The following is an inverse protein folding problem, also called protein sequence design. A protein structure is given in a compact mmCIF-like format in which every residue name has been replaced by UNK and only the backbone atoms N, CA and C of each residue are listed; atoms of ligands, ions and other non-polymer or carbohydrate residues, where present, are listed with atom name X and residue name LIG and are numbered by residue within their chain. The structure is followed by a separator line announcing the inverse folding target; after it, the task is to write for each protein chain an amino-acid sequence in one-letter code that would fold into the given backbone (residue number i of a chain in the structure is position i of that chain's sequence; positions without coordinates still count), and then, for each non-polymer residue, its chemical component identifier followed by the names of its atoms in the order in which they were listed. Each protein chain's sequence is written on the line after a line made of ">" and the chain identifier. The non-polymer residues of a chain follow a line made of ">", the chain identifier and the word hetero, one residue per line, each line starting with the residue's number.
data_IF_793889385134
#
_entry.id   IF_793889385134
#
_cell.length_a   1.000
_cell.length_b   1.000
_cell.length_c   1.000
_cell.angle_alpha   90.00
_cell.angle_beta   90.00
_cell.angle_gamma   90.00
#
_symmetry.space_group_name_H-M   'P 1'
#
loop_
_entity.id
_entity.type
_entity.pdbx_description
1 polymer ?
#
# COMPACT_ATOMS: atom_id res chain seq x y z
N UNK A 1 12.87 -7.26 7.76
CA UNK A 1 12.21 -6.43 8.49
C UNK A 1 12.44 -5.96 9.17
N UNK A 2 12.48 -6.16 10.58
CA UNK A 2 12.87 -5.72 11.53
C UNK A 2 13.88 -3.92 11.43
N UNK A 3 14.80 -4.21 10.87
CA UNK A 3 15.94 -3.16 11.02
C UNK A 3 14.86 -1.72 9.87
N UNK A 4 14.50 -2.03 8.61
CA UNK A 4 14.09 -1.47 7.72
C UNK A 4 13.07 -0.79 8.78
N UNK A 5 12.31 -1.46 9.40
CA UNK A 5 11.75 -0.81 10.05
C UNK A 5 11.75 -0.16 11.19
N UNK A 6 13.07 0.01 11.54
CA UNK A 6 13.21 1.08 12.76
C UNK A 6 13.82 2.46 12.33
N UNK A 7 13.78 2.34 10.83
CA UNK A 7 13.72 3.81 10.63
C UNK A 7 12.35 4.37 10.37
N UNK A 8 11.84 5.78 10.35
CA UNK A 8 11.27 6.65 9.96
C UNK A 8 10.87 6.20 8.33
N UNK A 9 9.39 5.71 8.16
CA UNK A 9 9.08 5.05 6.82
C UNK A 9 9.45 6.53 5.77
N UNK A 10 8.61 7.41 6.17
CA UNK A 10 8.79 8.93 6.13
C UNK A 10 10.11 9.12 5.34
N UNK A 11 11.38 9.15 6.43
CA UNK A 11 12.57 9.85 5.93
C UNK A 11 13.34 8.85 5.08
N UNK A 12 12.74 7.51 5.05
CA UNK A 12 12.92 6.54 4.02
C UNK A 12 13.02 6.81 2.44
N UNK A 13 11.48 7.32 2.06
CA UNK A 13 11.09 7.88 1.36
C UNK A 13 11.49 9.19 0.72
N UNK A 14 11.65 9.95 1.58
CA UNK A 14 11.99 11.49 1.02
C UNK A 14 14.29 11.34 0.75
N UNK A 15 14.43 10.52 1.35
CA UNK A 15 16.13 10.30 0.98
C UNK A 15 16.48 9.54 0.23
N UNK A 16 15.16 8.66 -0.42
CA UNK A 16 15.07 7.79 -1.77
C UNK A 16 15.10 8.54 -2.97
N UNK A 17 13.96 9.34 -2.59
CA UNK A 17 13.85 10.26 -3.53
C UNK A 17 14.70 11.24 -3.70
N UNK A 18 15.56 11.61 -3.16
CA UNK A 18 16.38 13.04 -3.02
C UNK A 18 17.84 12.47 -4.19
N UNK A 19 18.24 10.83 -3.84
CA UNK A 19 19.15 10.22 -4.65
C UNK A 19 18.62 9.56 -5.73
N UNK A 20 17.44 9.29 -6.29
CA UNK A 20 16.78 9.16 -7.56
C UNK A 20 16.13 10.57 -8.09
N UNK A 21 16.61 10.62 -9.59
CA UNK A 21 16.38 11.69 -10.40
C UNK A 21 14.39 11.37 -10.37
N UNK A 22 13.85 12.88 -9.84
CA UNK A 22 12.20 12.58 -9.63
C UNK A 22 11.37 12.36 -11.05
N UNK A 23 10.88 11.58 -10.98
CA UNK A 23 9.98 10.83 -12.00
C UNK A 23 9.03 9.49 -11.63
N UNK A 24 8.05 9.54 -12.69
CA UNK A 24 7.36 8.32 -12.49
C UNK A 24 7.88 7.00 -12.09
N UNK A 25 8.62 6.51 -12.61
CA UNK A 25 9.19 5.39 -12.24
C UNK A 25 10.27 5.28 -10.94
N UNK A 26 10.86 6.34 -10.81
CA UNK A 26 11.27 6.36 -9.23
C UNK A 26 10.47 6.08 -8.17
N UNK A 27 9.11 6.65 -8.19
CA UNK A 27 8.47 6.72 -6.99
C UNK A 27 7.59 5.44 -7.21
N UNK A 28 7.17 4.45 -8.61
CA UNK A 28 7.03 3.43 -8.47
C UNK A 28 8.12 2.41 -7.59
N UNK A 29 9.33 2.80 -7.93
CA UNK A 29 10.48 1.63 -7.49
C UNK A 29 10.81 2.38 -6.02
N UNK A 30 10.59 3.49 -5.50
CA UNK A 30 10.74 3.70 -4.34
C UNK A 30 9.73 3.04 -3.30
N UNK A 31 8.68 3.71 -3.71
CA UNK A 31 7.50 3.12 -2.91
C UNK A 31 7.46 1.46 -2.82
N UNK A 32 7.79 0.79 -3.93
CA UNK A 32 7.33 -0.63 -4.11
C UNK A 32 8.96 -1.37 -3.44
N UNK A 33 9.68 -0.53 -3.15
CA UNK A 33 10.84 -1.24 -2.57
C UNK A 33 10.85 -0.80 -0.97
N UNK A 34 10.31 0.18 -0.44
CA UNK A 34 9.89 0.60 1.05
C UNK A 34 8.94 0.01 1.62
N UNK A 35 7.88 -0.62 1.06
CA UNK A 35 6.57 -1.16 1.50
C UNK A 35 6.56 -2.68 1.82
N UNK A 36 7.86 -3.05 1.00
CA UNK A 36 7.96 -4.52 1.21
C UNK A 36 7.64 -5.30 2.91
N UNK A 37 8.51 -4.83 3.55
CA UNK A 37 8.49 -5.04 5.27
C UNK A 37 7.21 -5.24 5.59
N UNK A 38 6.64 -4.40 5.34
CA UNK A 38 4.61 -4.24 5.78
C UNK A 38 3.86 -5.86 5.17
N UNK A 39 3.95 -5.39 4.09
CA UNK A 39 3.70 -6.80 3.41
C UNK A 39 4.32 -8.36 4.05
N UNK A 40 5.36 -8.34 3.97
CA UNK A 40 6.48 -9.46 4.98
C UNK A 40 5.97 -9.81 6.17
N UNK A 41 5.70 -8.77 6.82
CA UNK A 41 5.07 -8.86 8.42
C UNK A 41 3.95 -9.46 8.52
N UNK A 42 3.00 -9.38 7.04
CA UNK A 42 1.53 -9.69 7.27
C UNK A 42 1.79 -11.18 6.81
N UNK A 43 2.34 -11.58 5.59
CA UNK A 43 2.32 -12.74 5.43
C UNK A 43 2.93 -13.38 6.59
N UNK A 44 4.10 -13.44 6.92
CA UNK A 44 4.72 -13.94 7.99
C UNK A 44 3.81 -14.84 9.55
N UNK A 45 3.16 -13.22 10.06
CA UNK A 45 2.29 -13.31 10.78
C UNK A 45 0.59 -14.71 10.19
N UNK A 46 0.35 -14.36 9.28
CA UNK A 46 -0.25 -15.58 8.51
C UNK A 46 -0.04 -17.20 8.36
N UNK A 47 0.94 -16.76 8.01
CA UNK A 47 2.09 -18.13 7.82
C UNK A 47 1.90 -18.68 9.19
N UNK A 48 2.32 -17.61 10.27
CA UNK A 48 2.48 -18.79 11.70
C UNK A 48 0.89 -18.68 12.68
N UNK A 49 0.14 -18.34 12.30
CA UNK A 49 -1.17 -18.61 12.65
C UNK A 49 -1.71 -19.78 11.67
N UNK A 50 -1.67 -19.89 10.74
CA UNK A 50 -1.74 -21.00 9.77
C UNK A 50 -1.15 -21.61 10.13
N UNK A 51 -0.34 -22.18 10.40
CA UNK A 51 0.66 -23.60 10.77
C UNK A 51 0.45 -24.15 12.26
N UNK A 52 -0.40 -23.54 13.41
CA UNK A 52 -1.00 -23.94 14.17
C UNK A 52 -2.47 -24.60 14.26
N UNK A 53 -2.72 -24.75 13.10
CA UNK A 53 -3.92 -24.96 12.72
C UNK A 53 -4.10 -26.68 12.56
N UNK A 54 -5.61 -27.27 13.00
CA UNK A 54 -5.13 -28.94 12.77
C UNK A 54 -5.30 -29.31 11.36
N UNK A 55 -5.64 -28.73 10.52
CA UNK A 55 -5.48 -29.16 9.34
C UNK A 55 -4.01 -29.11 8.77
N UNK A 56 -3.25 -27.94 9.02
CA UNK A 56 -1.94 -28.02 8.55
C UNK A 56 -0.74 -28.93 9.63
N UNK A 57 -1.07 -29.38 10.75
CA UNK A 57 -0.89 -30.12 11.70
C UNK A 57 -0.75 -31.46 11.31
N UNK A 58 -2.27 -31.80 11.09
CA UNK A 58 -2.59 -33.35 10.33
C UNK A 58 -1.85 -33.43 9.27
N UNK A 59 -1.95 -32.16 8.18
CA UNK A 59 -0.67 -32.77 7.17
C UNK A 59 0.89 -33.18 7.17
N UNK A 60 1.53 -32.59 8.47
CA UNK A 60 2.38 -32.78 8.92
C UNK A 60 2.67 -33.87 9.33
N UNK A 61 1.81 -34.68 9.79
CA UNK A 61 1.61 -36.21 10.53
C UNK A 61 1.66 -37.14 9.45
N UNK A 62 0.14 -36.54 8.36
CA UNK A 62 0.82 -37.23 7.55
C UNK A 62 1.88 -37.40 6.22
N UNK A 63 2.88 -36.97 6.80
CA UNK A 63 3.95 -37.00 5.91
C UNK A 63 4.10 -36.05 4.77
N UNK A 64 3.01 -35.12 4.45
CA UNK A 64 2.96 -34.65 3.37
C UNK A 64 4.15 -34.05 3.33
N UNK A 65 4.83 -33.25 1.81
CA UNK A 65 5.96 -32.64 1.54
C UNK A 65 5.82 -31.01 1.75
N UNK A 66 6.91 -30.42 2.62
CA UNK A 66 6.50 -28.93 2.53
C UNK A 66 5.88 -28.50 1.43
N UNK A 67 6.52 -28.67 0.27
CA UNK A 67 5.76 -27.60 -0.76
C UNK A 67 4.14 -28.12 -1.50
N UNK A 68 3.95 -29.49 -0.64
CA UNK A 68 2.39 -28.94 -1.01
C UNK A 68 1.90 -28.32 0.09
N UNK A 69 2.05 -28.48 1.29
CA UNK A 69 1.80 -27.69 2.73
C UNK A 69 1.76 -26.13 2.34
N UNK A 70 2.89 -25.83 1.95
CA UNK A 70 3.37 -23.97 1.48
C UNK A 70 2.10 -23.79 0.21
N UNK A 71 2.25 -24.48 -0.71
CA UNK A 71 1.84 -24.31 -1.75
C UNK A 71 -0.22 -24.36 -1.86
N UNK A 72 -0.53 -25.99 -1.56
CA UNK A 72 -1.70 -26.34 -1.70
C UNK A 72 -2.60 -25.83 -0.28
N UNK A 73 -1.84 -25.56 1.13
CA UNK A 73 -2.57 -25.84 1.82
C UNK A 73 -2.49 -24.03 2.65
N UNK A 74 -1.08 -23.25 2.56
CA UNK A 74 -0.77 -22.14 3.42
C UNK A 74 -1.15 -20.99 2.37
N UNK A 75 -0.87 -21.02 1.32
CA UNK A 75 -0.58 -20.03 0.17
C UNK A 75 -2.20 -19.67 -0.06
N UNK A 76 -3.39 -20.36 -0.45
CA UNK A 76 -4.52 -19.90 -0.61
C UNK A 76 -4.87 -19.19 0.38
N UNK A 77 -4.74 -19.87 1.78
CA UNK A 77 -5.32 -18.78 2.88
C UNK A 77 -4.73 -17.72 3.38
N UNK A 78 -3.82 -17.31 2.42
CA UNK A 78 -2.78 -16.15 2.93
C UNK A 78 -3.78 -15.25 1.86
N UNK A 79 -3.72 -15.36 0.52
CA UNK A 79 -3.83 -14.72 -0.35
C UNK A 79 -4.82 -13.25 0.01
N UNK A 80 -6.63 -13.90 0.13
CA UNK A 80 -7.85 -13.06 1.14
C UNK A 80 -6.88 -12.20 1.43
N UNK A 81 -6.33 -12.19 3.14
CA UNK A 81 -5.31 -10.80 3.85
C UNK A 81 -4.58 -10.18 2.84
N UNK A 82 -3.54 -10.64 2.33
CA UNK A 82 -2.80 -10.04 0.98
C UNK A 82 -3.55 -8.79 0.24
N UNK A 83 -4.83 -9.70 -0.64
CA UNK A 83 -5.54 -8.64 -1.54
C UNK A 83 -6.15 -7.12 -0.41
N UNK A 84 -7.18 -7.90 0.56
CA UNK A 84 -7.51 -6.49 1.83
C UNK A 84 -5.98 -5.77 1.73
N UNK A 85 -4.73 -6.30 2.63
CA UNK A 85 -3.98 -5.33 2.76
C UNK A 85 -3.53 -4.54 1.66
N UNK A 86 -3.03 -5.15 0.61
CA UNK A 86 -2.87 -4.20 -1.11
C UNK A 86 -3.26 -3.04 -1.15
N UNK A 87 -4.96 -2.97 -1.00
CA UNK A 87 -6.24 -2.11 -0.87
C UNK A 87 -5.57 -0.87 0.05
N UNK A 88 -5.16 -1.14 0.79
CA UNK A 88 -4.65 -0.41 2.33
C UNK A 88 -3.07 0.43 1.64
N UNK A 89 -2.45 -0.31 1.17
CA UNK A 89 -0.64 0.35 0.73
C UNK A 89 -1.03 1.17 -0.22
N UNK A 90 -2.33 0.44 -1.87
CA UNK A 90 -2.35 1.42 -2.42
C UNK A 90 -3.21 2.55 -2.12
N UNK A 91 -4.09 3.04 -1.42
CA UNK A 91 -4.68 4.07 -0.94
C UNK A 91 -3.54 5.01 -0.08
N UNK A 92 -2.14 4.14 0.56
CA UNK A 92 -1.18 4.74 1.23
C UNK A 92 -0.20 5.68 0.11
N UNK A 93 -0.01 4.16 -0.67
CA UNK A 93 0.88 4.77 -1.65
C UNK A 93 0.59 5.67 -3.15
N UNK A 94 -1.18 6.26 -2.76
CA UNK A 94 -1.52 6.85 -3.81
C UNK A 94 -1.11 8.63 -2.74
N UNK A 95 -1.43 8.61 -1.67
CA UNK A 95 -1.00 10.51 -0.75
C UNK A 95 0.11 10.19 -0.97
N UNK A 96 1.20 9.18 -1.08
CA UNK A 96 2.89 9.55 -0.29
C UNK A 96 3.07 10.31 -2.02
N UNK A 97 2.53 9.25 -3.36
CA UNK A 97 2.56 10.12 -4.58
C UNK A 97 2.89 11.36 -4.33
N UNK A 98 1.26 11.74 -3.97
CA UNK A 98 0.96 12.90 -4.12
C UNK A 98 1.70 13.97 -2.96
N UNK A 99 2.06 13.33 -2.26
CA UNK A 99 2.98 14.55 -0.83
C UNK A 99 4.12 14.25 -1.44
N UNK A 100 5.08 13.48 -2.18
CA UNK A 100 6.05 13.65 -2.87
C UNK A 100 6.08 14.89 -3.89
N UNK A 101 5.58 14.61 -4.78
CA UNK A 101 4.86 15.29 -6.04
C UNK A 101 4.56 17.11 -5.71
N UNK A 102 3.56 16.65 -4.32
CA UNK A 102 3.44 18.31 -4.27
C UNK A 102 4.82 18.92 -3.30
N UNK A 103 6.03 18.18 -3.01
CA UNK A 103 6.91 18.58 -2.75
C UNK A 103 7.99 18.69 -3.48
N UNK A 104 7.52 19.06 -5.00
CA UNK A 104 8.86 18.62 -6.09
C UNK A 104 9.31 17.45 -6.25
N UNK A 105 9.73 16.33 -5.57
CA UNK A 105 10.53 15.23 -5.56
C UNK A 105 9.79 14.29 -6.12
N UNK A 106 8.55 14.33 -6.72
CA UNK A 106 7.43 13.33 -7.21
C UNK A 106 7.62 13.23 -9.19
N UNK A 107 6.31 13.05 -9.74
CA UNK A 107 5.99 13.25 -11.30
C UNK A 107 6.35 14.63 -11.65
N UNK A 108 7.27 14.99 -12.71
CA UNK A 108 7.83 16.09 -13.00
C UNK A 108 6.88 16.37 -14.81
N UNK A 109 6.81 18.02 -14.97
CA UNK A 109 6.16 18.10 -16.01
C UNK A 109 7.19 17.47 -17.22
N UNK A 110 6.91 16.93 -18.82
CA UNK A 110 5.23 17.02 -18.84
C UNK A 110 4.09 16.47 -18.40
N UNK A 111 4.59 15.64 -17.32
CA UNK A 111 3.64 14.67 -17.00
C UNK A 111 3.28 15.43 -15.66
N UNK A 112 1.43 14.68 -15.99
CA UNK A 112 0.57 15.25 -14.84
C UNK A 112 0.35 13.95 -14.12
N UNK A 113 0.49 14.78 -12.58
CA UNK A 113 -0.47 14.31 -11.22
C UNK A 113 -0.92 15.20 -10.64
N UNK A 114 -1.91 14.13 -9.66
CA UNK A 114 -2.69 14.91 -8.66
C UNK A 114 -2.04 15.86 -7.86
N UNK A 115 -1.01 15.12 -7.38
CA UNK A 115 0.19 15.41 -6.53
C UNK A 115 0.97 17.13 -6.96
N UNK A 116 1.32 16.72 -8.24
CA UNK A 116 2.18 17.95 -9.40
C UNK A 116 0.85 19.11 -8.99
N UNK A 117 -0.30 19.16 -9.62
CA UNK A 117 -0.72 19.78 -9.95
C UNK A 117 -1.36 20.85 -8.40
N UNK A 118 -1.30 20.10 -7.27
CA UNK A 118 -1.72 20.42 -6.13
C UNK A 118 0.07 21.37 -5.60
N UNK A 119 1.41 21.21 -6.50
CA UNK A 119 2.28 21.74 -5.91
C UNK A 119 2.10 23.36 -6.04
N UNK A 120 1.68 23.99 -7.30
CA UNK A 120 1.15 25.39 -7.05
C UNK A 120 0.66 26.28 -5.59
N UNK A 121 -0.33 25.66 -4.85
CA UNK A 121 -0.55 25.77 -4.03
C UNK A 121 0.56 25.70 -2.44
N UNK A 122 1.76 25.31 -2.72
CA UNK A 122 2.90 26.24 -2.21
C UNK A 122 2.96 27.52 -2.01
N UNK A 123 2.21 28.43 -2.86
CA UNK A 123 2.02 30.11 -2.81
C UNK A 123 1.32 30.33 -2.46
N UNK A 124 1.08 31.11 -1.23
CA UNK A 124 0.17 32.08 -0.53
C UNK A 124 -0.96 32.04 -1.30
N UNK A 125 -0.51 33.23 -2.17
CA UNK A 125 -1.55 33.69 -3.05
C UNK A 125 -1.90 32.75 -4.00
N UNK A 126 -1.87 31.79 -4.41
CA UNK A 126 -2.51 30.64 -5.12
C UNK A 126 -3.43 29.91 -4.17
N UNK A 127 -2.96 30.07 -3.07
CA UNK A 127 -3.59 29.35 -2.01
C UNK A 127 -4.89 29.95 -1.46
N UNK A 128 -4.98 31.07 -1.57
CA UNK A 128 -6.08 32.26 -0.94
C UNK A 128 -6.97 32.95 -2.41
N UNK A 129 -6.23 33.32 -3.54
CA UNK A 129 -6.91 33.78 -4.03
C UNK A 129 -7.47 32.95 -5.47
N UNK A 130 -6.73 31.78 -5.38
CA UNK A 130 -7.14 30.63 -6.55
C UNK A 130 -7.56 29.43 -6.19
N UNK A 131 -8.58 29.20 -5.68
CA UNK A 131 -9.11 27.76 -4.67
C UNK A 131 -9.28 27.06 -5.89
N UNK A 132 -9.51 27.24 -6.87
CA UNK A 132 -10.35 26.12 -8.45
C UNK A 132 -8.67 25.55 -9.38
N UNK A 133 -7.60 25.94 -8.28
CA UNK A 133 -6.29 25.05 -8.81
C UNK A 133 -6.24 23.79 -7.71
N UNK A 134 -6.13 24.05 -6.46
CA UNK A 134 -5.64 22.95 -5.92
C UNK A 134 -7.45 21.68 -5.54
N UNK A 135 -8.22 22.82 -5.25
CA UNK A 135 -9.53 22.01 -4.52
C UNK A 135 -9.97 21.10 -5.24
N UNK A 136 -9.87 21.31 -7.12
CA UNK A 136 -10.56 20.21 -7.72
C UNK A 136 -9.42 18.76 -7.76
N UNK A 137 -8.02 19.04 -7.92
CA UNK A 137 -7.20 17.94 -7.28
C UNK A 137 -6.94 17.33 -6.10
N UNK A 138 -6.89 18.20 -4.94
CA UNK A 138 -7.40 17.47 -3.61
C UNK A 138 -8.67 16.76 -3.01
N UNK A 139 -10.02 17.20 -3.83
CA UNK A 139 -11.19 16.55 -3.57
C UNK A 139 -10.85 15.29 -4.60
N UNK A 140 -10.45 15.15 -5.47
CA UNK A 140 -10.06 14.04 -6.41
C UNK A 140 -9.54 13.32 -5.86
N UNK A 141 -8.18 13.21 -5.42
CA UNK A 141 -7.38 12.26 -4.28
C UNK A 141 -8.52 11.84 -3.30
N UNK A 142 -9.26 12.78 -2.18
CA UNK A 142 -10.27 12.21 -1.35
C UNK A 142 -11.18 11.24 -1.44
N UNK A 143 -11.87 11.32 -2.97
CA UNK A 143 -12.47 10.65 -3.50
C UNK A 143 -11.59 9.36 -3.97
N UNK A 144 -10.44 9.27 -4.81
CA UNK A 144 -10.06 8.29 -4.88
C UNK A 144 -9.54 7.12 -3.96
N UNK A 145 -8.69 7.36 -2.85
CA UNK A 145 -8.56 7.21 -1.37
C UNK A 145 -9.63 6.64 -0.99
N UNK A 146 -10.66 7.23 -0.78
CA UNK A 146 -11.63 6.62 0.05
C UNK A 146 -12.51 5.64 -1.13
N UNK A 147 -12.35 5.80 -2.04
CA UNK A 147 -13.20 4.69 -2.36
C UNK A 147 -12.72 3.50 -3.17
N UNK A 148 -10.97 3.80 -2.85
CA UNK A 148 -10.18 1.90 -2.68
C UNK A 148 -10.11 2.05 -1.20
N UNK A 149 -10.49 2.46 -0.19
CA UNK A 149 -10.34 1.93 0.80
C UNK A 149 -12.17 0.99 0.81
N UNK A 150 -12.72 1.66 0.49
CA UNK A 150 -15.00 0.85 -0.06
C UNK A 150 -14.36 -0.84 -0.14
N UNK A 151 -13.15 -0.39 -1.36
CA UNK A 151 -13.07 -1.58 -2.18
C UNK A 151 -12.32 -2.72 -1.54
N UNK A 152 -11.61 -2.09 -0.26
CA UNK A 152 -10.99 -2.72 0.60
C UNK A 152 -11.52 -3.57 1.70
N UNK A 153 -12.38 -3.07 1.93
CA UNK A 153 -13.42 -3.13 3.21
C UNK A 153 -14.58 -4.01 2.51
N UNK A 154 -15.16 -4.17 1.05
CA UNK A 154 -15.54 -4.93 0.57
C UNK A 154 -15.17 -6.62 0.07
N UNK A 155 -14.19 -6.33 -0.23
CA UNK A 155 -12.70 -7.67 -0.24
C UNK A 155 -13.32 -8.51 1.41
N UNK A 156 -12.82 -7.20 1.82
CA UNK A 156 -12.72 -8.25 3.60
C UNK A 156 -13.73 -8.71 3.41
N UNK A 157 -14.94 -8.45 3.75
CA UNK A 157 -16.68 -9.11 4.35
C UNK A 157 -16.29 -9.62 2.78
N UNK A 158 -16.31 -10.04 1.55
CA UNK A 158 -16.24 -11.13 0.67
C UNK A 158 -15.34 -12.36 1.16
N UNK A 159 -14.23 -11.80 1.71
CA UNK A 159 -13.48 -13.18 2.00
C UNK A 159 -13.17 -13.54 3.77
N UNK A 160 -14.64 -12.73 4.11
CA UNK A 160 -14.81 -13.34 5.62
C UNK A 160 -15.68 -14.19 5.95
N UNK A 161 -15.42 -15.57 6.07
CA UNK A 161 -16.36 -16.96 6.43
C UNK A 161 -17.03 -16.59 7.05
N UNK A 162 -17.11 -15.56 8.32
CA UNK A 162 -18.04 -15.32 9.37
C UNK A 162 -19.33 -14.48 8.59
N UNK A 163 -19.27 -13.48 8.00
CA UNK A 163 -20.09 -13.07 7.64
C UNK A 163 -21.59 -13.35 7.04
N UNK A 164 -22.07 -14.61 6.87
CA UNK A 164 -22.72 -15.05 6.62
C UNK A 164 -23.80 -16.10 7.58
N UNK A 165 -24.06 -15.27 8.87
CA UNK A 165 -24.18 -15.88 10.10
C UNK A 165 -25.00 -14.44 10.81
N UNK A 166 -25.48 -13.27 10.10
CA UNK A 166 -26.80 -12.41 10.51
C UNK A 166 -27.80 -12.35 9.60
#
# INVERSE_FOLDING_TARGET
>A
TDMVMSFPYILLVLVAAAIFKPGLWSIILILGFVDWPGVARLVRGNVLSLRETNFVKGNVVAGMPLRHILFSEILPNTVAPILVYATSVMAISMLDEAALSFLGMGVQPPMASLGNMLNGAQSITVLTSQPWLWLPPGIMIVVLVVSINFVGDALRDAFDPSGGRR
#
